data_IF_872230106166
#
_entry.id   IF_872230106166
#
_cell.length_a   1.000
_cell.length_b   1.000
_cell.length_c   1.000
_cell.angle_alpha   90.00
_cell.angle_beta   90.00
_cell.angle_gamma   90.00
#
_symmetry.space_group_name_H-M   'P 1'
#
loop_
_entity.id
_entity.type
_entity.pdbx_description
1 polymer ?
#
# COMPACT_ATOMS: atom_id res chain seq x y z
N UNK A 1 14.70 -8.66 7.15
CA UNK A 1 13.76 -9.44 6.24
C UNK A 1 12.51 -8.41 6.38
N UNK A 2 11.82 -8.40 4.88
CA UNK A 2 10.56 -7.60 4.90
C UNK A 2 9.60 -8.26 5.23
N UNK A 3 8.64 -7.44 5.79
CA UNK A 3 7.26 -8.47 5.60
C UNK A 3 6.61 -7.57 4.27
N UNK A 4 5.76 -7.99 3.88
CA UNK A 4 5.06 -7.41 2.63
C UNK A 4 3.63 -7.72 2.81
N UNK A 5 2.16 -6.94 2.49
CA UNK A 5 1.20 -7.03 2.59
C UNK A 5 0.72 -6.39 1.36
N UNK A 6 -0.47 -7.10 0.87
CA UNK A 6 -1.47 -6.23 -0.05
C UNK A 6 -2.85 -6.02 0.28
N UNK A 7 -2.90 -4.70 0.43
CA UNK A 7 -4.32 -3.75 0.77
C UNK A 7 -4.79 -2.97 -0.35
N UNK A 8 -5.80 -3.93 -0.84
CA UNK A 8 -6.79 -3.03 -1.71
C UNK A 8 -8.22 -3.17 -1.65
N UNK A 9 -8.95 -2.59 -2.49
CA UNK A 9 -10.11 -2.17 -2.42
C UNK A 9 -11.04 -2.97 -3.47
N UNK A 10 -10.30 -4.08 -3.68
CA UNK A 10 -10.79 -5.38 -4.91
C UNK A 10 -10.94 -6.49 -3.68
N UNK A 11 -12.20 -6.96 -4.51
CA UNK A 11 -12.49 -8.40 -3.21
C UNK A 11 -11.59 -9.24 -3.24
N UNK A 12 -11.64 -10.09 -2.00
CA UNK A 12 -10.28 -11.41 -2.31
C UNK A 12 -10.01 -12.07 -2.71
N UNK A 13 -11.43 -12.36 -3.66
CA UNK A 13 -11.21 -13.31 -4.80
C UNK A 13 -10.24 -12.79 -5.76
N UNK A 14 -10.92 -11.23 -6.20
CA UNK A 14 -9.95 -10.56 -7.46
C UNK A 14 -8.35 -10.68 -6.82
N UNK A 15 -7.94 -9.94 -5.47
CA UNK A 15 -6.94 -9.93 -4.99
C UNK A 15 -5.92 -11.24 -5.38
N UNK A 16 -6.33 -12.55 -5.01
CA UNK A 16 -6.31 -13.74 -4.98
C UNK A 16 -5.73 -13.95 -6.51
N UNK A 17 -6.61 -13.65 -7.66
CA UNK A 17 -6.60 -14.35 -8.79
C UNK A 17 -5.35 -13.67 -9.22
N UNK A 18 -5.38 -11.99 -9.37
CA UNK A 18 -4.14 -11.14 -9.68
C UNK A 18 -3.07 -11.58 -9.19
N UNK A 19 -2.77 -11.83 -7.96
CA UNK A 19 -1.28 -12.15 -6.96
C UNK A 19 -0.84 -13.73 -7.87
N UNK A 20 -2.06 -14.43 -7.66
CA UNK A 20 -1.68 -15.58 -8.64
C UNK A 20 -1.37 -15.51 -9.87
N UNK A 21 -1.99 -14.81 -10.64
CA UNK A 21 -1.62 -14.55 -12.19
C UNK A 21 -0.34 -14.11 -12.49
N UNK A 22 0.27 -13.56 -11.40
CA UNK A 22 1.78 -12.38 -11.83
C UNK A 22 2.40 -13.59 -11.09
N UNK A 23 2.34 -14.56 -10.45
CA UNK A 23 3.02 -15.35 -9.77
C UNK A 23 3.90 -14.84 -8.23
N UNK A 24 2.99 -13.54 -7.83
CA UNK A 24 3.63 -13.28 -6.82
C UNK A 24 3.00 -13.40 -5.59
N UNK A 25 2.04 -13.88 -5.54
CA UNK A 25 1.79 -13.93 -4.22
C UNK A 25 2.24 -14.95 -2.63
N UNK A 26 3.09 -15.65 -3.39
CA UNK A 26 3.50 -16.08 -2.56
C UNK A 26 4.94 -15.64 -1.28
N UNK A 27 5.49 -13.64 -1.81
CA UNK A 27 6.05 -12.82 -1.52
C UNK A 27 5.43 -12.23 -0.83
N UNK A 28 4.16 -12.33 -0.42
CA UNK A 28 3.25 -11.18 0.81
C UNK A 28 2.81 -12.15 1.96
N UNK A 29 2.59 -11.98 3.03
CA UNK A 29 2.88 -12.37 3.65
C UNK A 29 1.09 -12.46 4.38
N UNK A 30 0.28 -11.34 3.75
CA UNK A 30 -0.89 -11.07 3.99
C UNK A 30 -1.65 -10.68 2.59
N UNK A 31 -2.85 -11.21 2.43
CA UNK A 31 -3.94 -9.99 1.05
C UNK A 31 -4.98 -9.81 2.04
N UNK A 32 -4.96 -8.06 1.97
CA UNK A 32 -6.27 -7.43 2.69
C UNK A 32 -7.10 -6.76 1.76
N UNK A 33 -8.84 -7.34 1.98
CA UNK A 33 -9.53 -6.61 0.82
C UNK A 33 -10.56 -5.48 1.78
N UNK A 34 -10.22 -4.28 0.97
CA UNK A 34 -11.01 -3.06 1.92
C UNK A 34 -12.29 -3.43 1.64
N UNK A 35 -12.97 -4.36 0.57
CA UNK A 35 -14.32 -4.71 0.66
C UNK A 35 -14.79 -5.82 1.69
N UNK A 36 -13.80 -6.27 2.48
CA UNK A 36 -13.88 -6.85 3.75
C UNK A 36 -14.27 -6.12 5.34
N UNK A 37 -13.63 -5.04 5.42
CA UNK A 37 -13.57 -3.84 5.52
C UNK A 37 -14.95 -3.40 6.07
N UNK A 38 -15.37 -2.69 7.14
CA UNK A 38 -16.04 -1.43 7.60
C UNK A 38 -16.32 -0.35 6.66
N UNK A 39 -15.37 0.48 6.63
CA UNK A 39 -15.01 1.32 6.06
C UNK A 39 -13.65 1.48 4.73
N UNK A 40 -14.29 1.42 3.63
CA UNK A 40 -13.04 1.51 2.81
C UNK A 40 -12.17 2.71 2.14
N UNK A 41 -11.53 2.69 1.84
CA UNK A 41 -10.46 4.17 1.62
C UNK A 41 -11.76 5.25 1.08
N UNK A 42 -11.21 6.60 1.64
CA UNK A 42 -10.23 6.91 2.61
C UNK A 42 -10.05 6.57 3.75
N UNK A 43 -10.82 5.72 4.22
CA UNK A 43 -10.55 5.19 5.53
C UNK A 43 -9.38 4.38 6.28
N UNK A 44 -8.53 4.39 7.24
CA UNK A 44 -7.75 3.69 7.50
C UNK A 44 -7.58 2.45 7.57
N UNK A 45 -9.14 1.70 7.23
CA UNK A 45 -9.62 0.28 7.52
C UNK A 45 -8.27 -0.42 6.88
N UNK A 46 -8.41 -0.49 5.66
CA UNK A 46 -7.77 -2.14 5.16
C UNK A 46 -6.12 -1.98 5.38
N UNK A 47 -5.49 -0.96 5.92
CA UNK A 47 -4.06 -0.47 5.83
C UNK A 47 -3.96 -1.04 7.70
N UNK A 48 -4.67 -0.46 8.39
CA UNK A 48 -4.34 -0.72 10.27
C UNK A 48 -4.69 -2.38 9.85
N UNK A 49 -5.88 -3.30 9.13
CA UNK A 49 -5.81 -4.69 8.99
C UNK A 49 -4.76 -5.02 8.28
N UNK A 50 -4.46 -4.73 7.34
CA UNK A 50 -2.56 -5.32 6.98
C UNK A 50 -1.66 -4.99 8.01
N UNK A 51 -1.69 -4.09 8.39
CA UNK A 51 -0.26 -4.18 9.90
C UNK A 51 -0.41 -4.84 10.85
N UNK A 52 -2.31 -5.68 11.24
CA UNK A 52 -2.23 -5.78 12.81
C UNK A 52 -1.85 -7.56 11.75
N UNK A 53 -2.28 -7.90 10.61
CA UNK A 53 -2.18 -9.51 10.09
C UNK A 53 -0.58 -9.53 9.73
N UNK A 54 0.35 -8.82 9.65
CA UNK A 54 1.50 -8.75 9.21
C UNK A 54 2.81 -8.91 10.71
N UNK A 55 1.53 -8.20 11.72
CA UNK A 55 2.06 -8.45 13.02
C UNK A 55 3.34 -6.80 13.49
N UNK A 56 3.22 -6.03 12.64
CA UNK A 56 3.94 -4.71 12.53
C UNK A 56 3.04 -3.14 13.42
N UNK A 57 3.35 -2.57 13.79
CA UNK A 57 2.48 -1.55 14.37
C UNK A 57 2.52 -0.19 13.15
N UNK A 58 1.45 0.68 12.67
CA UNK A 58 1.37 1.55 11.78
C UNK A 58 2.45 2.43 11.68
N UNK A 59 3.08 2.58 12.63
CA UNK A 59 4.53 4.15 12.61
C UNK A 59 5.53 2.66 12.26
N UNK A 60 6.10 1.88 12.18
CA UNK A 60 6.98 0.97 11.69
C UNK A 60 6.51 0.82 10.00
N UNK A 61 5.34 1.06 9.66
CA UNK A 61 4.85 0.35 8.12
C UNK A 61 5.22 1.32 7.25
N UNK A 62 5.67 1.48 5.48
CA UNK A 62 5.94 2.07 4.40
C UNK A 62 4.62 1.64 3.61
N UNK A 63 3.80 2.77 2.97
CA UNK A 63 3.05 2.32 2.16
C UNK A 63 3.46 2.51 0.43
N UNK A 64 3.10 2.18 -0.29
CA UNK A 64 3.23 2.81 -1.72
C UNK A 64 1.58 2.52 -2.39
N UNK A 65 1.59 3.65 -2.90
CA UNK A 65 -0.04 3.84 -2.78
C UNK A 65 0.05 5.17 -4.40
N UNK A 66 -0.96 4.84 -4.99
CA UNK A 66 -1.07 5.87 -6.40
C UNK A 66 -2.68 6.23 -6.44
N UNK A 67 -2.81 5.90 -5.82
CA UNK A 67 -4.22 6.97 -5.86
C UNK A 67 -4.60 8.36 -4.56
N UNK A 68 -5.35 9.10 -4.68
CA UNK A 68 -5.52 9.72 -3.84
C UNK A 68 -6.19 9.32 -2.38
N UNK A 69 -7.26 8.47 -2.37
CA UNK A 69 -7.83 8.04 -1.50
C UNK A 69 -6.99 7.40 -0.36
N UNK A 70 -6.17 6.47 -1.74
CA UNK A 70 -5.15 5.46 -0.73
C UNK A 70 -4.33 6.23 0.29
N UNK A 71 -3.63 7.30 -0.55
CA UNK A 71 -2.48 8.27 0.59
C UNK A 71 -3.49 8.56 1.58
N UNK A 72 -4.80 9.09 1.78
CA UNK A 72 -5.27 9.43 2.59
C UNK A 72 -5.03 8.42 3.84
N UNK A 73 -5.75 7.30 3.29
CA UNK A 73 -5.90 6.22 3.97
C UNK A 73 -4.90 5.62 4.63
N UNK A 74 -3.74 5.51 4.28
CA UNK A 74 -2.30 5.19 5.05
C UNK A 74 -1.80 6.54 5.76
N UNK A 75 -1.95 7.76 5.23
CA UNK A 75 -1.67 8.87 6.67
C UNK A 75 -2.38 8.63 7.95
N UNK A 76 -3.88 8.58 7.64
CA UNK A 76 -4.85 8.80 8.53
C UNK A 76 -4.19 6.98 9.41
N UNK A 77 -4.18 6.27 9.11
CA UNK A 77 -3.60 4.76 9.54
C UNK A 77 -1.78 5.57 10.46
N UNK A 78 -1.51 6.10 10.24
CA UNK A 78 -0.17 6.35 10.80
C UNK A 78 1.22 5.95 10.06
N UNK A 79 0.80 5.81 9.08
CA UNK A 79 1.78 5.26 8.30
C UNK A 79 2.55 6.33 7.19
N UNK A 80 3.93 5.44 6.79
CA UNK A 80 5.00 6.77 5.67
C UNK A 80 4.04 6.02 4.62
N UNK A 81 4.23 7.25 3.47
CA UNK A 81 3.54 6.72 2.74
C UNK A 81 4.42 7.24 1.31
N UNK A 82 5.00 6.52 0.53
CA UNK A 82 5.40 7.52 -0.81
C UNK A 82 4.61 6.74 -1.78
N UNK A 83 4.07 8.13 -2.53
CA UNK A 83 2.88 8.23 -3.57
C UNK A 83 3.83 7.45 -4.59
N UNK A 84 3.26 5.97 -5.71
CA UNK A 84 3.60 5.97 -6.83
C UNK A 84 3.02 7.19 -8.27
N UNK A 85 3.79 7.96 -8.82
CA UNK A 85 3.09 8.60 -10.00
C UNK A 85 3.82 8.54 -11.08
N UNK A 86 3.82 7.62 -11.97
CA UNK A 86 4.71 7.43 -13.10
C UNK A 86 4.13 8.37 -13.88
N UNK A 87 4.98 8.63 -15.23
CA UNK A 87 4.87 9.93 -16.29
C UNK A 87 3.54 10.70 -16.78
N UNK A 88 2.89 9.03 -17.04
CA UNK A 88 1.58 8.71 -18.03
C UNK A 88 1.11 8.71 -16.95
N UNK A 89 0.54 8.52 -15.87
CA UNK A 89 -0.49 8.31 -15.01
C UNK A 89 -1.54 9.71 -14.61
N UNK A 90 -2.60 9.34 -14.78
CA UNK A 90 -3.74 10.14 -13.89
C UNK A 90 -3.49 10.71 -12.84
N UNK A 91 -3.25 12.79 -13.08
CA UNK A 91 -3.13 13.25 -11.76
C UNK A 91 -3.93 13.33 -10.84
N UNK A 92 -3.07 12.98 -9.82
CA UNK A 92 -4.12 12.87 -8.78
C UNK A 92 -2.99 13.32 -7.86
N UNK A 93 -4.59 14.33 -6.60
CA UNK A 93 -4.23 14.93 -5.27
C UNK A 93 -3.18 14.02 -4.14
N UNK A 94 -1.53 14.02 -4.77
CA UNK A 94 -0.35 12.82 -3.58
C UNK A 94 -0.27 13.95 -2.63
N UNK A 95 -0.34 15.37 -2.23
CA UNK A 95 0.19 16.60 -1.70
C UNK A 95 0.56 15.98 -0.28
N UNK A 96 -0.19 14.41 0.52
CA UNK A 96 -0.06 14.39 1.78
C UNK A 96 0.78 13.25 1.88
N UNK A 97 1.11 12.98 0.76
CA UNK A 97 2.15 11.80 0.71
C UNK A 97 4.06 12.20 1.17
N UNK A 98 4.56 11.31 1.86
CA UNK A 98 6.01 12.01 2.50
C UNK A 98 6.75 12.05 1.32
N UNK A 99 6.57 10.89 0.25
CA UNK A 99 7.61 11.04 -0.54
C UNK A 99 6.72 10.54 -1.77
N UNK A 100 7.67 10.92 -3.11
CA UNK A 100 6.95 10.57 -4.56
C UNK A 100 8.14 9.62 -5.18
N UNK A 101 7.34 8.73 -5.63
CA UNK A 101 8.12 7.55 -7.09
C UNK A 101 7.60 7.60 -8.06
N UNK A 102 8.40 7.94 -8.82
CA UNK A 102 8.61 8.76 -10.70
C UNK A 102 8.35 7.17 -11.02
N UNK A 103 9.75 6.50 -11.10
CA UNK A 103 9.65 4.93 -11.79
C UNK A 103 10.45 3.57 -11.04
N UNK A 104 10.14 2.73 -10.60
CA UNK A 104 10.41 1.44 -9.92
C UNK A 104 11.77 1.54 -9.57
N UNK A 105 12.13 2.18 -11.15
CA UNK A 105 13.77 1.32 -11.88
C UNK A 105 14.72 2.60 -11.28
N UNK A 106 14.65 3.46 -10.55
CA UNK A 106 15.05 4.35 -9.98
C UNK A 106 15.21 4.26 -8.91
N UNK A 107 14.34 3.53 -7.82
CA UNK A 107 14.37 2.98 -6.46
C UNK A 107 14.45 1.97 -5.77
N UNK A 108 15.28 1.66 -5.11
CA UNK A 108 15.86 0.50 -4.22
C UNK A 108 14.68 0.12 -3.22
N UNK A 109 14.87 -1.12 -2.46
CA UNK A 109 14.31 -1.51 -1.19
C UNK A 109 14.56 -0.48 -0.38
N UNK A 110 16.24 -0.68 -0.23
CA UNK A 110 16.97 0.16 0.89
C UNK A 110 16.35 1.43 1.00
N UNK A 111 16.50 2.72 -0.34
CA UNK A 111 15.43 3.82 -0.36
C UNK A 111 14.62 4.08 -0.20
N UNK A 112 13.45 3.38 -0.29
CA UNK A 112 11.74 3.00 0.59
C UNK A 112 11.60 3.08 1.82
N UNK A 113 12.94 2.26 2.42
CA UNK A 113 13.09 2.05 3.69
C UNK A 113 13.71 3.40 4.42
N UNK A 114 14.45 3.96 3.77
CA UNK A 114 15.87 4.59 4.63
C UNK A 114 15.13 5.85 5.24
N UNK A 115 13.69 6.33 4.87
CA UNK A 115 13.14 7.61 5.46
C UNK A 115 12.35 6.61 6.71
N UNK A 116 12.16 6.23 6.90
CA UNK A 116 11.40 5.09 7.66
C UNK A 116 11.46 4.80 9.13
#
# INVERSE_FOLDING_TARGET
DVKMAVASSSTLDNIVHNMETLGIKEYFKALVSGAECEHGKPAPDVYLKAAKEISMKPEECVVIEDAYNGVIAAKTAGMYCHAYVPPQAYRQDVSLADDVITSYRDVTVEDILANH
#
